data_IF_212091337978
#
_entry.id   IF_212091337978
#
_cell.length_a   1.000
_cell.length_b   1.000
_cell.length_c   1.000
_cell.angle_alpha   90.00
_cell.angle_beta   90.00
_cell.angle_gamma   90.00
#
_symmetry.space_group_name_H-M   'P 1'
#
loop_
_entity.id
_entity.type
_entity.pdbx_description
1 polymer ?
#
# COMPACT_ATOMS: atom_id res chain seq x y z
N UNK A 1 -2.46 19.98 25.38
CA UNK A 1 -3.83 20.22 24.50
C UNK A 1 -4.44 19.98 23.63
N UNK A 2 -5.10 18.66 23.62
CA UNK A 2 -5.62 17.62 23.23
C UNK A 2 -6.97 18.35 22.18
N UNK A 3 -6.30 18.23 20.84
CA UNK A 3 -7.08 18.78 20.09
C UNK A 3 -8.13 17.43 19.59
N UNK A 4 -9.85 17.78 20.42
CA UNK A 4 -10.57 16.79 19.74
C UNK A 4 -10.99 16.43 18.48
N UNK A 5 -10.61 15.83 18.22
CA UNK A 5 -10.67 14.81 16.54
C UNK A 5 -11.92 14.98 16.47
N UNK A 6 -12.87 15.47 15.77
CA UNK A 6 -13.91 15.63 15.24
C UNK A 6 -13.44 13.95 14.53
N UNK A 7 -14.38 12.85 14.60
CA UNK A 7 -13.94 11.61 13.74
C UNK A 7 -14.19 11.67 12.07
N UNK A 8 -12.59 12.13 12.00
CA UNK A 8 -12.67 12.49 10.63
C UNK A 8 -13.07 10.63 9.92
N UNK A 9 -13.91 10.93 8.60
CA UNK A 9 -14.33 10.17 8.04
C UNK A 9 -14.12 9.22 6.86
N UNK A 10 -13.66 8.49 6.70
CA UNK A 10 -13.11 8.08 5.51
C UNK A 10 -14.44 7.19 4.71
N UNK A 11 -14.16 7.65 3.64
CA UNK A 11 -15.68 7.26 2.41
C UNK A 11 -14.92 6.37 1.45
N UNK A 12 -15.65 5.56 0.62
CA UNK A 12 -14.85 4.70 -0.59
C UNK A 12 -16.25 4.26 -0.94
N UNK A 13 -15.87 4.13 -2.55
CA UNK A 13 -16.99 3.22 -2.94
C UNK A 13 -16.27 1.72 -3.29
N UNK A 14 -17.50 0.64 -3.31
CA UNK A 14 -17.05 -0.72 -3.49
C UNK A 14 -18.07 -1.10 -4.46
N UNK A 15 -17.22 -2.40 -5.17
CA UNK A 15 -17.88 -3.07 -5.82
C UNK A 15 -18.42 -4.19 -5.34
N UNK A 16 -20.04 -4.24 -5.02
CA UNK A 16 -20.72 -5.51 -4.57
C UNK A 16 -20.51 -6.76 -5.41
N UNK A 17 -20.47 -7.89 -4.66
CA UNK A 17 -21.09 -9.09 -5.90
C UNK A 17 -21.90 -9.24 -6.48
N UNK A 18 -22.77 -8.44 -6.64
CA UNK A 18 -24.03 -8.01 -7.45
C UNK A 18 -23.84 -6.82 -8.62
N UNK A 19 -22.98 -6.48 -8.26
CA UNK A 19 -22.26 -5.49 -9.87
C UNK A 19 -22.56 -4.27 -9.15
N UNK A 20 -23.46 -3.97 -8.12
CA UNK A 20 -23.73 -2.75 -7.33
C UNK A 20 -22.49 -1.95 -7.01
N UNK A 21 -22.60 -0.66 -6.72
CA UNK A 21 -21.46 -0.02 -6.59
C UNK A 21 -22.25 0.70 -5.01
N UNK A 22 -21.61 -0.05 -3.91
CA UNK A 22 -21.78 0.60 -2.33
C UNK A 22 -20.66 1.41 -2.41
N UNK A 23 -21.68 2.19 -1.60
CA UNK A 23 -20.93 3.69 -0.74
C UNK A 23 -20.64 3.10 0.88
N UNK A 24 -19.09 3.25 1.26
CA UNK A 24 -18.78 2.87 2.44
C UNK A 24 -18.22 3.79 3.26
N UNK A 25 -18.28 3.82 4.32
CA UNK A 25 -17.27 4.56 5.73
C UNK A 25 -16.85 4.59 6.67
N UNK A 26 -15.88 4.80 7.12
CA UNK A 26 -14.82 4.02 8.31
C UNK A 26 -14.91 5.61 9.07
N UNK A 27 -14.48 5.29 10.91
CA UNK A 27 -14.14 6.39 11.19
C UNK A 27 -12.37 6.40 11.39
N UNK A 28 -11.93 7.45 10.80
CA UNK A 28 -10.11 7.65 10.31
C UNK A 28 -9.96 7.46 11.85
N UNK A 29 -8.59 6.74 12.44
CA UNK A 29 -8.48 6.24 13.62
C UNK A 29 -6.99 6.39 13.46
N UNK A 30 -6.15 7.84 13.88
CA UNK A 30 -4.35 7.87 13.74
C UNK A 30 -3.60 8.02 15.38
N UNK A 31 -3.30 7.35 15.40
CA UNK A 31 -2.38 6.86 17.17
C UNK A 31 -1.24 8.53 16.82
N UNK A 32 -1.11 8.93 15.56
CA UNK A 32 0.72 10.28 15.84
C UNK A 32 -0.06 11.18 15.04
N UNK A 33 -1.73 11.43 15.03
CA UNK A 33 -1.95 12.20 14.72
C UNK A 33 -2.84 12.71 13.67
N UNK A 34 -1.86 11.80 12.45
CA UNK A 34 -2.09 12.26 10.95
C UNK A 34 -3.45 12.63 10.62
N UNK A 35 -3.27 13.26 9.59
CA UNK A 35 -4.60 14.03 9.02
C UNK A 35 -4.86 12.77 8.07
N UNK A 36 -6.29 12.88 7.87
CA UNK A 36 -7.21 11.68 7.06
C UNK A 36 -6.33 12.21 5.88
N UNK A 37 -6.49 10.50 5.31
CA UNK A 37 -6.33 10.88 3.82
C UNK A 37 -7.52 11.11 2.87
N UNK A 38 -7.23 11.92 1.35
CA UNK A 38 -7.55 12.86 1.14
C UNK A 38 -8.65 11.76 -0.21
N UNK A 39 -8.51 10.74 -0.20
CA UNK A 39 -9.07 9.67 -0.84
C UNK A 39 -8.83 8.01 -0.22
N UNK A 40 -9.65 7.09 -0.07
CA UNK A 40 -9.09 5.44 0.19
C UNK A 40 -9.48 4.80 -1.25
N UNK A 41 -8.85 4.28 -2.00
CA UNK A 41 -8.49 3.30 -3.13
C UNK A 41 -8.25 1.93 -2.58
N UNK A 42 -9.56 1.03 -3.01
CA UNK A 42 -9.44 -0.51 -2.67
C UNK A 42 -8.28 -1.25 -3.47
N UNK A 43 -7.52 -2.18 -2.81
CA UNK A 43 -6.87 -2.84 -3.26
C UNK A 43 -6.38 -4.31 -3.04
N UNK A 44 -6.28 -5.02 -3.90
CA UNK A 44 -6.37 -6.62 -3.66
C UNK A 44 -5.35 -7.13 -4.52
N UNK A 45 -5.14 -8.54 -4.52
CA UNK A 45 -4.71 -9.10 -4.86
C UNK A 45 -3.96 -9.24 -6.10
N UNK A 46 -4.25 -8.62 -7.35
CA UNK A 46 -4.15 -8.12 -8.61
C UNK A 46 -3.57 -6.84 -8.51
N UNK A 47 -3.29 -5.89 -7.48
CA UNK A 47 -2.92 -4.79 -6.79
C UNK A 47 -1.14 -4.72 -7.46
N UNK A 48 -0.85 -4.18 -8.41
CA UNK A 48 0.94 -4.13 -7.88
C UNK A 48 1.28 -3.10 -7.40
N UNK A 49 2.36 -3.93 -6.61
CA UNK A 49 3.03 -2.62 -5.61
C UNK A 49 3.47 -1.67 -5.96
N UNK A 50 3.87 -1.22 -7.13
CA UNK A 50 4.13 -0.09 -7.68
C UNK A 50 3.28 0.86 -7.50
N UNK A 51 2.03 0.28 -8.24
CA UNK A 51 1.28 1.31 -8.36
C UNK A 51 -0.02 1.38 -6.60
N UNK A 52 0.40 0.44 -5.96
CA UNK A 52 -0.08 1.03 -4.36
C UNK A 52 0.59 1.73 -3.93
N UNK A 53 2.43 1.71 -3.93
CA UNK A 53 2.96 2.53 -3.31
C UNK A 53 2.78 3.74 -4.16
N UNK A 54 2.51 4.37 -5.34
CA UNK A 54 2.46 5.55 -6.02
C UNK A 54 1.25 6.03 -5.27
N UNK A 55 -0.05 5.23 -5.12
CA UNK A 55 -0.90 6.01 -4.25
C UNK A 55 -0.65 6.44 -2.78
N UNK A 56 0.30 5.84 -2.33
CA UNK A 56 0.08 5.99 -1.20
C UNK A 56 1.03 7.32 -1.14
N UNK A 57 2.28 7.12 -1.67
CA UNK A 57 2.82 8.33 -1.53
C UNK A 57 2.25 9.82 -2.10
N UNK A 58 0.73 9.54 -2.94
CA UNK A 58 0.07 10.83 -3.32
C UNK A 58 -0.99 11.19 -2.12
N UNK A 59 -0.75 10.50 -0.71
CA UNK A 59 -1.03 10.54 -0.07
C UNK A 59 -2.94 10.04 0.30
N UNK A 60 -3.19 8.60 -0.45
CA UNK A 60 -4.16 8.11 -0.95
C UNK A 60 -3.78 6.59 0.45
N UNK A 61 -5.11 6.60 1.14
CA UNK A 61 -4.95 5.02 2.08
C UNK A 61 -5.26 3.96 1.04
N UNK A 62 -5.06 2.86 1.19
CA UNK A 62 -5.44 1.83 0.46
C UNK A 62 -6.21 0.52 1.24
N UNK A 63 -7.11 0.59 0.90
CA UNK A 63 -7.82 -0.57 1.71
C UNK A 63 -7.72 -1.69 0.98
N UNK A 64 -7.50 -2.86 1.78
CA UNK A 64 -7.16 -4.35 1.56
C UNK A 64 -7.85 -5.26 1.34
N UNK A 65 -8.79 -6.05 0.21
CA UNK A 65 -9.78 -6.54 0.20
C UNK A 65 -8.97 -8.28 -0.56
N UNK A 66 -9.59 -9.14 0.25
CA UNK A 66 -8.82 -10.58 0.85
C UNK A 66 -8.61 -10.65 1.84
N UNK A 67 -7.61 -12.10 1.88
CA UNK A 67 -6.35 -12.68 2.62
C UNK A 67 -6.11 -11.20 3.57
N UNK A 68 -5.57 -11.78 4.59
CA UNK A 68 -4.74 -11.39 5.59
C UNK A 68 -2.53 -11.22 4.56
N UNK A 69 -2.52 -12.89 4.26
CA UNK A 69 -1.14 -12.97 3.52
C UNK A 69 -1.05 -12.37 3.02
N UNK A 70 -1.56 -12.17 1.48
CA UNK A 70 -1.55 -11.52 0.79
C UNK A 70 -1.52 -9.73 0.74
N UNK A 71 -2.19 -9.64 1.30
CA UNK A 71 -1.79 -7.95 1.91
C UNK A 71 -0.31 -7.86 2.57
N UNK A 72 0.18 -8.95 3.10
CA UNK A 72 1.54 -8.24 3.91
C UNK A 72 2.52 -8.54 3.09
N UNK A 73 1.70 -9.69 1.92
CA UNK A 73 2.88 -9.46 0.84
C UNK A 73 2.68 -8.22 0.11
N UNK A 74 1.88 -7.47 -0.08
CA UNK A 74 2.02 -6.19 -0.68
C UNK A 74 2.53 -4.62 -0.28
N UNK A 75 2.27 -5.19 1.07
CA UNK A 75 3.26 -4.27 2.18
C UNK A 75 4.91 -4.42 2.23
N UNK A 76 5.02 -5.18 2.09
CA UNK A 76 6.62 -5.72 2.18
C UNK A 76 7.26 -5.72 1.00
N UNK A 77 6.23 -5.68 -0.63
CA UNK A 77 6.79 -5.34 -1.46
C UNK A 77 6.81 -3.86 -1.96
N UNK A 78 6.26 -2.99 -1.12
CA UNK A 78 6.25 -1.83 -0.54
C UNK A 78 7.01 -1.11 -0.22
N UNK A 79 7.30 -1.79 1.09
CA UNK A 79 8.40 -1.44 1.64
C UNK A 79 9.92 -1.43 1.14
N UNK A 80 10.04 -2.96 0.38
CA UNK A 80 11.40 -2.74 -0.39
C UNK A 80 11.52 -1.49 -1.22
N UNK A 81 10.56 -0.88 -2.17
CA UNK A 81 10.74 -0.07 -2.93
C UNK A 81 10.65 1.14 -2.29
N UNK A 82 10.16 1.48 -1.04
CA UNK A 82 10.28 2.39 -0.79
C UNK A 82 12.05 2.78 -0.51
N UNK A 83 12.46 1.74 0.31
CA UNK A 83 14.17 1.72 0.91
C UNK A 83 14.56 1.70 -0.61
N UNK A 84 14.41 1.04 -1.42
CA UNK A 84 15.26 1.15 -2.91
C UNK A 84 15.10 2.49 -2.88
N UNK A 85 14.55 3.21 -3.41
CA UNK A 85 14.25 4.45 -3.87
C UNK A 85 15.04 5.83 -3.04
N UNK A 86 15.16 5.55 -1.18
CA UNK A 86 15.48 6.07 -0.60
C UNK A 86 17.20 6.16 -0.50
N UNK A 87 17.78 5.00 -1.30
CA UNK A 87 19.25 4.41 -1.32
C UNK A 87 19.31 5.55 -2.58
N UNK A 88 18.89 5.91 -3.50
CA UNK A 88 19.19 6.81 -4.84
C UNK A 88 19.86 8.27 -5.09
N UNK A 89 20.06 8.95 -4.44
CA UNK A 89 20.95 9.81 -5.10
C UNK A 89 22.33 9.51 -5.71
N UNK A 90 22.22 9.27 -6.91
CA UNK A 90 23.57 9.01 -8.13
C UNK A 90 23.43 7.35 -8.39
N UNK A 91 24.44 7.27 -9.35
CA UNK A 91 23.87 6.58 -10.14
C UNK A 91 25.60 5.39 -9.74
N UNK A 92 24.97 4.25 -9.27
CA UNK A 92 25.54 2.98 -9.53
C UNK A 92 24.79 1.73 -8.98
N UNK A 93 24.74 0.43 -9.45
CA UNK A 93 25.26 -0.09 -10.74
C UNK A 93 23.97 -1.28 -10.66
N UNK A 94 23.93 -1.53 -11.95
CA UNK A 94 23.73 -3.01 -12.72
C UNK A 94 25.17 -3.86 -12.39
N UNK A 95 24.84 -4.71 -11.97
CA UNK A 95 25.05 -5.93 -12.56
C UNK A 95 24.14 -6.94 -12.21
N UNK A 96 23.23 -7.73 -12.93
CA UNK A 96 23.31 -8.24 -14.54
C UNK A 96 24.47 -9.44 -14.76
N UNK A 97 23.82 -10.70 -14.15
CA UNK A 97 23.84 -11.52 -14.27
C UNK A 97 24.88 -13.46 -13.93
N UNK A 98 24.98 -14.01 -13.18
CA UNK A 98 25.13 -15.28 -13.06
C UNK A 98 26.38 -15.98 -13.95
N UNK A 99 26.00 -17.28 -13.11
CA UNK A 99 25.72 -18.72 -12.94
C UNK A 99 26.88 -19.47 -12.36
N UNK A 100 25.80 -20.45 -11.30
CA UNK A 100 26.71 -21.94 -10.76
C UNK A 100 26.48 -22.79 -10.29
N UNK A 101 26.04 -24.03 -10.40
CA UNK A 101 25.88 -25.04 -9.49
C UNK A 101 27.31 -25.57 -8.97
N UNK A 102 26.94 -26.22 -7.61
CA UNK A 102 27.42 -27.55 -7.42
C UNK A 102 26.63 -28.91 -7.18
N UNK A 103 26.45 -29.68 -7.83
CA UNK A 103 27.02 -30.81 -7.84
C UNK A 103 27.60 -31.61 -6.51
N UNK A 104 27.29 -32.57 -5.94
CA UNK A 104 27.58 -33.78 -5.20
C UNK A 104 26.20 -34.56 -4.71
N UNK A 105 26.04 -35.78 -4.59
CA UNK A 105 26.61 -36.75 -5.00
C UNK A 105 26.14 -37.79 -5.00
#
# INVERSE_FOLDING_TARGET
MSTSSAAATLTWEELADDGSVRRCSARWRSESGQAPPRRVVIADDTTKADAAWRLACEGSALLWRGDYHNARQLLQAMARRADARARKPGRAAKPGKAPATPAEA
#
